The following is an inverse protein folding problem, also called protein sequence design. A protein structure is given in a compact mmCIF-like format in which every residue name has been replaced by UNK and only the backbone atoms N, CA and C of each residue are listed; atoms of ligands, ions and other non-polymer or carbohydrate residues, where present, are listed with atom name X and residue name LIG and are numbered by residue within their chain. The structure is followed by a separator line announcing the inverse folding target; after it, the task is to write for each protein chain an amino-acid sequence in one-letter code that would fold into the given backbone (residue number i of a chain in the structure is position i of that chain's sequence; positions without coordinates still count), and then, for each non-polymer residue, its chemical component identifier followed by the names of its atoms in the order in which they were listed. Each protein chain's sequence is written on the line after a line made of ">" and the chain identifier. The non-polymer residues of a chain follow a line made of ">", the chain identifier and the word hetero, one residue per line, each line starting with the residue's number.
data_IF_770987896306
#
_entry.id   IF_770987896306
#
_cell.length_a   1.000
_cell.length_b   1.000
_cell.length_c   1.000
_cell.angle_alpha   90.00
_cell.angle_beta   90.00
_cell.angle_gamma   90.00
#
_symmetry.space_group_name_H-M   'P 1'
#
loop_
_entity.id
_entity.type
_entity.pdbx_description
1 polymer ?
#
# COMPACT_ATOMS: atom_id res chain seq x y z
N UNK A 1 2.24 1.55 -9.59
CA UNK A 1 1.28 2.34 -8.63
C UNK A 1 2.09 3.77 -8.78
N UNK A 2 2.17 5.14 -8.92
CA UNK A 2 2.69 6.44 -9.35
C UNK A 2 2.52 7.09 -8.23
N UNK A 3 3.54 7.33 -7.57
CA UNK A 3 3.10 8.48 -5.99
C UNK A 3 3.18 9.41 -6.44
N UNK A 4 2.74 10.66 -5.99
CA UNK A 4 2.88 12.12 -5.80
C UNK A 4 3.96 12.76 -6.51
N UNK A 5 4.75 11.61 -5.14
CA UNK A 5 6.78 12.14 -5.56
C UNK A 5 7.39 11.85 -7.15
N UNK A 6 6.40 10.53 -7.41
CA UNK A 6 7.20 10.15 -8.66
C UNK A 6 6.51 11.49 -10.08
N UNK A 7 5.38 10.96 -9.96
CA UNK A 7 4.76 12.73 -10.76
C UNK A 7 5.50 14.01 -10.73
N UNK A 8 5.88 14.23 -9.47
CA UNK A 8 6.11 15.66 -9.10
C UNK A 8 7.98 15.48 -9.78
N UNK A 9 8.63 14.70 -9.84
CA UNK A 9 9.54 14.48 -10.25
C UNK A 9 9.77 14.42 -11.97
N UNK A 10 8.88 13.58 -12.80
CA UNK A 10 8.85 13.70 -13.91
C UNK A 10 8.27 14.78 -14.26
N UNK A 11 7.37 15.39 -13.96
CA UNK A 11 7.03 16.67 -14.31
C UNK A 11 7.92 17.93 -13.90
N UNK A 12 8.44 17.98 -12.83
CA UNK A 12 9.24 19.17 -12.69
C UNK A 12 10.51 18.87 -12.05
N UNK A 13 11.39 18.05 -12.67
CA UNK A 13 12.98 17.08 -12.19
C UNK A 13 13.06 17.09 -11.21
N UNK A 14 12.36 17.74 -9.56
CA UNK A 14 12.01 17.77 -8.59
C UNK A 14 11.06 17.46 -7.12
N UNK A 15 11.51 16.99 -6.43
CA UNK A 15 10.86 16.85 -5.47
C UNK A 15 9.69 17.86 -4.48
N UNK A 16 8.38 17.99 -4.79
CA UNK A 16 7.58 19.14 -4.09
C UNK A 16 7.09 18.95 -3.11
N UNK A 17 7.07 20.01 -1.82
CA UNK A 17 6.39 19.56 -0.61
C UNK A 17 5.23 20.71 -0.30
N UNK A 18 4.19 20.15 0.04
CA UNK A 18 3.16 21.08 0.37
C UNK A 18 3.27 21.71 1.60
N UNK A 19 2.54 23.20 1.79
CA UNK A 19 2.67 24.18 2.83
C UNK A 19 1.75 24.28 2.88
N UNK A 20 0.99 24.20 4.08
CA UNK A 20 -0.68 24.14 4.33
C UNK A 20 -1.08 25.85 4.68
N UNK A 21 -1.61 26.35 4.06
CA UNK A 21 -2.26 27.60 3.88
C UNK A 21 -3.38 27.78 4.85
N UNK A 22 -3.88 28.82 5.32
CA UNK A 22 -5.46 29.21 5.49
C UNK A 22 -5.52 30.76 4.67
N UNK A 23 -6.71 30.65 4.02
CA UNK A 23 -7.31 32.09 3.26
C UNK A 23 -8.63 32.48 4.35
N UNK A 24 -8.57 32.02 5.48
CA UNK A 24 -9.92 32.39 6.28
C UNK A 24 -11.35 32.06 5.74
N UNK A 25 -11.56 30.72 5.23
CA UNK A 25 -12.67 30.43 4.60
C UNK A 25 -13.32 29.61 5.71
N UNK A 26 -14.68 29.37 5.13
CA UNK A 26 -15.95 28.87 5.88
C UNK A 26 -16.53 27.69 4.98
N UNK A 27 -17.21 26.79 5.26
CA UNK A 27 -17.82 25.78 4.31
C UNK A 27 -19.56 26.05 4.59
N UNK A 28 -20.05 25.97 3.57
CA UNK A 28 -21.56 26.36 3.63
C UNK A 28 -22.15 24.86 4.41
N UNK A 29 -21.73 24.15 4.60
CA UNK A 29 -21.84 23.09 5.54
C UNK A 29 -22.15 23.35 6.92
N UNK A 30 -21.36 24.38 7.23
CA UNK A 30 -21.44 24.69 8.51
C UNK A 30 -22.09 25.96 8.72
N UNK A 31 -22.08 27.00 7.65
CA UNK A 31 -22.90 28.31 7.97
C UNK A 31 -24.18 28.54 7.62
N UNK A 32 -24.73 27.49 7.46
CA UNK A 32 -26.29 27.24 7.14
C UNK A 32 -26.77 27.33 5.65
N UNK A 33 -26.24 27.74 4.72
CA UNK A 33 -26.30 27.40 3.08
C UNK A 33 -26.88 26.23 2.85
N UNK A 34 -26.08 24.94 3.39
CA UNK A 34 -26.40 23.84 2.23
C UNK A 34 -26.62 23.18 3.70
N UNK A 35 -26.43 23.13 5.10
CA UNK A 35 -26.31 21.93 5.72
C UNK A 35 -26.08 23.04 7.42
N UNK A 36 -26.03 21.86 8.08
CA UNK A 36 -25.31 22.54 9.52
C UNK A 36 -24.58 21.79 10.46
N UNK A 37 -23.70 22.43 11.08
CA UNK A 37 -22.53 21.50 11.94
C UNK A 37 -21.41 20.18 10.93
N UNK A 38 -21.39 20.76 9.87
CA UNK A 38 -19.93 20.20 9.03
C UNK A 38 -20.49 18.88 8.35
N UNK A 39 -19.45 18.41 7.91
CA UNK A 39 -19.60 16.98 7.50
C UNK A 39 -19.19 16.55 9.12
N UNK A 40 -19.59 15.04 9.51
CA UNK A 40 -19.75 14.29 10.61
C UNK A 40 -18.35 13.98 10.87
N UNK A 41 -17.92 13.72 10.32
CA UNK A 41 -16.01 13.53 10.39
C UNK A 41 -15.08 14.56 10.42
N UNK A 42 -14.94 16.03 10.52
CA UNK A 42 -14.47 17.18 10.12
C UNK A 42 -14.09 17.57 11.49
N UNK A 43 -13.14 18.08 11.90
CA UNK A 43 -12.77 18.45 12.94
C UNK A 43 -13.22 19.83 12.67
N UNK A 44 -13.15 20.79 13.97
CA UNK A 44 -13.91 21.97 14.47
C UNK A 44 -13.31 22.90 13.62
N UNK A 45 -11.55 22.68 12.91
CA UNK A 45 -10.73 23.31 12.29
C UNK A 45 -11.18 23.14 10.73
N UNK A 46 -12.84 22.25 10.34
CA UNK A 46 -12.36 22.50 9.37
C UNK A 46 -11.37 21.38 7.99
N UNK A 47 -10.75 20.30 8.54
CA UNK A 47 -9.68 19.79 8.54
C UNK A 47 -8.02 20.66 8.32
N UNK A 48 -8.20 21.60 8.95
CA UNK A 48 -7.04 23.06 8.73
C UNK A 48 -5.88 22.51 10.16
N UNK A 49 -6.25 21.40 10.73
CA UNK A 49 -5.44 21.26 12.03
C UNK A 49 -4.33 21.75 12.44
N UNK A 50 -3.04 21.87 10.90
CA UNK A 50 -2.08 21.94 10.64
C UNK A 50 -1.64 23.85 10.10
N UNK A 51 -2.50 24.13 9.73
CA UNK A 51 -2.88 25.42 9.12
C UNK A 51 -2.31 26.53 10.22
N UNK A 52 -1.63 27.67 9.77
CA UNK A 52 -1.43 28.86 10.56
C UNK A 52 -2.40 29.89 10.25
N UNK A 53 -3.53 30.11 11.28
CA UNK A 53 -4.26 31.15 11.09
C UNK A 53 -3.99 33.08 11.24
N UNK A 54 -4.91 33.65 10.39
CA UNK A 54 -4.69 35.52 9.87
C UNK A 54 -3.55 35.93 10.12
N UNK A 55 -2.55 35.69 9.43
CA UNK A 55 -1.78 36.36 8.34
C UNK A 55 -1.70 36.12 6.99
N UNK A 56 -1.00 37.74 6.26
CA UNK A 56 -0.77 37.59 5.00
C UNK A 56 -0.53 36.34 4.14
N UNK A 57 -0.48 36.14 2.83
CA UNK A 57 -0.23 34.41 2.55
C UNK A 57 0.91 34.60 2.50
N UNK A 58 2.21 35.39 1.76
CA UNK A 58 3.76 35.67 2.05
C UNK A 58 4.30 35.02 3.27
N UNK A 59 3.32 35.78 4.06
CA UNK A 59 3.67 35.70 5.76
C UNK A 59 3.60 33.81 5.74
N UNK A 60 2.63 33.60 5.66
CA UNK A 60 1.70 31.97 5.88
C UNK A 60 3.18 31.05 5.38
N UNK A 61 3.25 31.37 4.06
CA UNK A 61 4.73 30.69 3.30
C UNK A 61 5.82 30.44 3.47
N UNK A 62 5.99 31.74 3.82
CA UNK A 62 7.91 31.66 4.51
C UNK A 62 8.17 31.12 6.53
N UNK A 63 6.37 30.99 6.49
CA UNK A 63 6.96 30.54 7.92
C UNK A 63 6.57 29.09 7.84
N UNK A 64 5.48 28.44 7.08
CA UNK A 64 5.60 27.18 6.64
C UNK A 64 6.50 26.58 5.76
N UNK A 65 7.54 27.18 5.06
CA UNK A 65 8.95 26.94 4.88
C UNK A 65 9.88 26.85 5.93
N UNK A 66 9.76 27.30 6.75
CA UNK A 66 10.72 27.26 8.08
C UNK A 66 10.84 26.03 9.05
N UNK A 67 9.25 25.50 8.97
CA UNK A 67 8.80 24.62 9.81
C UNK A 67 9.19 23.14 8.77
N UNK A 68 9.36 23.06 7.33
CA UNK A 68 9.82 22.38 6.76
C UNK A 68 10.89 21.81 6.34
N UNK A 69 11.76 22.79 6.45
CA UNK A 69 13.55 23.15 5.68
C UNK A 69 14.17 22.14 6.84
N UNK A 70 13.98 21.87 7.58
CA UNK A 70 15.03 20.50 8.40
C UNK A 70 14.48 19.59 8.01
N UNK A 71 13.32 19.11 6.95
CA UNK A 71 13.54 17.81 6.34
C UNK A 71 13.70 18.20 4.56
N UNK A 72 13.68 19.26 4.25
CA UNK A 72 14.21 19.12 2.57
C UNK A 72 15.77 19.13 2.72
N UNK A 73 16.56 18.71 1.69
CA UNK A 73 17.16 18.35 0.88
C UNK A 73 17.68 19.65 -0.29
N UNK A 74 16.71 19.40 -0.85
CA UNK A 74 16.59 20.15 -2.25
C UNK A 74 14.65 19.65 -2.71
N UNK A 75 14.33 21.00 -3.52
CA UNK A 75 12.88 20.70 -3.50
C UNK A 75 12.11 22.23 -3.57
N UNK A 76 10.95 22.24 -4.37
CA UNK A 76 10.34 22.99 -4.61
C UNK A 76 8.80 22.71 -3.69
N UNK A 77 7.78 23.81 -3.72
CA UNK A 77 6.67 24.24 -3.08
C UNK A 77 5.45 23.91 -3.57
N UNK A 78 4.79 23.74 -3.00
CA UNK A 78 3.03 23.49 -3.09
C UNK A 78 1.97 24.44 -2.11
N UNK A 79 1.64 25.44 -2.78
CA UNK A 79 0.94 26.37 -2.05
C UNK A 79 -0.09 25.69 -1.68
N UNK A 80 -0.79 25.42 -0.54
CA UNK A 80 -1.82 24.15 -0.51
C UNK A 80 -2.96 24.89 0.43
N UNK A 81 -3.69 25.56 0.07
CA UNK A 81 -5.05 25.89 0.62
C UNK A 81 -6.19 24.36 1.42
N UNK A 82 -6.03 23.95 1.98
CA UNK A 82 -6.71 22.82 2.36
C UNK A 82 -7.84 22.89 3.43
N UNK A 83 -7.79 24.34 4.43
CA UNK A 83 -8.85 24.48 5.25
C UNK A 83 -10.57 24.48 4.88
N UNK A 84 -11.05 24.15 5.70
CA UNK A 84 -13.34 23.99 4.60
C UNK A 84 -12.94 24.06 3.46
N UNK A 85 -13.92 24.91 2.66
CA UNK A 85 -13.90 25.36 1.56
C UNK A 85 -13.53 26.27 0.92
N UNK A 86 -11.86 25.91 0.28
CA UNK A 86 -10.54 26.99 -0.23
C UNK A 86 -11.64 28.06 -1.48
N UNK A 87 -12.87 27.96 -1.80
CA UNK A 87 -13.75 28.55 -3.22
C UNK A 87 -14.78 28.74 -2.64
N UNK A 88 -14.87 28.60 -1.37
CA UNK A 88 -16.40 29.59 -0.72
C UNK A 88 -16.15 30.59 -0.46
N UNK A 89 -16.00 31.81 -1.41
CA UNK A 89 -15.66 33.26 -0.71
C UNK A 89 -16.27 33.96 -2.14
N UNK A 90 -16.38 35.14 -2.19
CA UNK A 90 -16.49 35.90 -3.73
C UNK A 90 -14.88 36.03 -4.27
N UNK A 91 -14.94 35.76 -5.76
CA UNK A 91 -14.16 35.86 -6.80
C UNK A 91 -12.91 36.72 -6.39
N UNK A 92 -13.35 38.03 -5.88
CA UNK A 92 -12.12 38.91 -5.95
C UNK A 92 -11.34 38.69 -4.71
N UNK A 93 -11.90 37.73 -3.84
CA UNK A 93 -10.89 37.61 -2.56
C UNK A 93 -10.21 36.51 -3.05
N UNK A 94 -10.90 35.13 -3.60
CA UNK A 94 -10.14 34.15 -4.05
C UNK A 94 -8.48 34.42 -5.64
N UNK A 95 -8.95 35.60 -6.19
CA UNK A 95 -8.14 36.42 -6.79
C UNK A 95 -6.83 36.83 -6.48
N UNK A 96 -7.26 37.83 -4.99
CA UNK A 96 -6.42 38.27 -4.41
C UNK A 96 -4.89 36.92 -3.66
N UNK A 97 -6.19 36.01 -3.03
CA UNK A 97 -5.31 35.15 -1.98
C UNK A 97 -4.51 33.83 -3.22
N UNK A 98 -5.28 33.69 -3.79
CA UNK A 98 -4.83 32.48 -4.74
C UNK A 98 -3.58 33.28 -5.58
N UNK A 99 -3.58 34.32 -5.94
CA UNK A 99 -2.63 35.16 -7.08
C UNK A 99 -1.22 35.41 -6.67
N UNK A 100 -1.57 36.03 -5.13
CA UNK A 100 -0.63 36.16 -4.03
C UNK A 100 0.44 34.76 -4.09
N UNK A 101 0.02 33.96 -3.71
CA UNK A 101 -0.15 32.24 -3.31
C UNK A 101 0.92 32.14 -5.11
N UNK A 102 0.36 32.00 -5.95
CA UNK A 102 0.81 31.58 -7.49
C UNK A 102 1.98 32.30 -7.98
N UNK A 103 2.13 33.70 -7.34
CA UNK A 103 3.08 34.55 -8.28
C UNK A 103 4.27 34.47 -6.86
N UNK A 104 4.46 33.68 -5.81
CA UNK A 104 5.73 33.99 -5.00
C UNK A 104 6.65 32.85 -5.60
N UNK A 105 8.06 33.37 -5.36
CA UNK A 105 9.07 33.02 -6.62
C UNK A 105 9.21 30.88 -5.85
N UNK A 106 9.23 30.69 -4.53
CA UNK A 106 9.27 29.93 -4.32
C UNK A 106 8.22 28.21 -4.26
N UNK A 107 7.07 28.96 -5.00
CA UNK A 107 5.91 28.10 -5.15
C UNK A 107 5.99 27.41 -6.64
N UNK A 108 5.95 26.50 -7.00
CA UNK A 108 6.00 25.48 -8.23
C UNK A 108 4.39 25.14 -8.64
N UNK A 109 3.52 25.11 -7.94
CA UNK A 109 2.33 24.41 -7.98
C UNK A 109 1.23 25.41 -6.77
N UNK A 110 0.06 25.47 -7.28
CA UNK A 110 -1.25 26.11 -6.25
C UNK A 110 -2.01 24.93 -6.66
N UNK A 111 -1.93 24.60 -5.22
CA UNK A 111 -3.52 23.67 -4.52
C UNK A 111 -4.45 24.04 -3.95
N UNK A 112 -5.78 23.68 -4.57
CA UNK A 112 -7.25 24.28 -3.80
C UNK A 112 -7.77 22.78 -3.45
N UNK A 113 -7.82 22.90 -1.93
CA UNK A 113 -8.77 21.60 -1.99
C UNK A 113 -10.50 22.53 -1.23
N UNK A 114 -11.44 21.42 -2.51
CA UNK A 114 -12.45 22.68 -1.95
C UNK A 114 -13.55 21.28 -2.50
N UNK A 115 -15.05 21.79 -1.98
CA UNK A 115 -15.96 21.09 -2.29
C UNK A 115 -16.35 21.19 -4.02
N UNK A 116 -17.44 19.92 -4.18
CA UNK A 116 -17.75 20.15 -5.70
C UNK A 116 -18.68 21.25 -6.11
N UNK A 117 -19.27 21.47 -5.26
CA UNK A 117 -20.90 21.96 -5.09
C UNK A 117 -20.51 23.57 -5.13
N UNK A 118 -18.95 24.10 -4.99
CA UNK A 118 -18.68 25.69 -4.57
C UNK A 118 -17.80 26.32 -6.06
N UNK A 119 -18.04 25.31 -7.08
CA UNK A 119 -17.04 25.77 -8.08
C UNK A 119 -18.14 26.44 -9.26
N UNK A 120 -18.47 27.76 -9.05
CA UNK A 120 -18.89 28.72 -9.46
C UNK A 120 -18.30 29.32 -11.28
N UNK A 121 -18.89 29.49 -12.44
CA UNK A 121 -18.19 29.41 -13.39
C UNK A 121 -17.11 30.88 -13.29
N UNK A 122 -17.14 31.51 -12.71
CA UNK A 122 -16.39 32.88 -12.27
C UNK A 122 -15.00 32.07 -11.50
N UNK A 123 -15.13 31.27 -10.68
CA UNK A 123 -14.03 30.52 -9.92
C UNK A 123 -13.19 29.53 -10.75
N UNK A 124 -13.90 28.52 -11.90
CA UNK A 124 -13.88 27.81 -12.53
C UNK A 124 -12.57 27.95 -14.00
N UNK A 125 -13.20 29.80 -14.29
CA UNK A 125 -12.35 30.35 -15.16
C UNK A 125 -11.02 31.06 -14.41
N UNK A 126 -11.32 31.73 -13.48
CA UNK A 126 -10.05 32.08 -12.45
C UNK A 126 -9.09 31.23 -11.60
N UNK A 127 -9.58 30.09 -11.83
CA UNK A 127 -8.50 28.91 -11.57
C UNK A 127 -7.83 28.56 -12.86
N UNK A 128 -8.39 28.60 -14.02
CA UNK A 128 -8.20 28.47 -15.61
C UNK A 128 -7.18 29.49 -15.70
N UNK A 129 -7.44 30.60 -15.64
CA UNK A 129 -6.08 31.90 -15.97
C UNK A 129 -5.07 31.62 -14.69
N UNK A 130 -5.17 31.10 -13.93
CA UNK A 130 -4.02 31.11 -12.61
C UNK A 130 -3.06 29.76 -13.26
N UNK A 131 -3.59 29.06 -13.76
CA UNK A 131 -3.06 27.92 -14.45
C UNK A 131 -2.50 28.08 -15.41
N UNK A 132 -2.58 28.93 -16.54
CA UNK A 132 -1.63 29.50 -17.27
C UNK A 132 -0.18 29.71 -16.82
N UNK A 133 -0.06 30.81 -15.57
CA UNK A 133 0.71 31.31 -14.66
C UNK A 133 1.45 30.04 -13.67
N UNK A 134 1.25 29.54 -13.47
CA UNK A 134 1.63 28.03 -12.64
C UNK A 134 1.02 26.62 -12.53
N UNK A 135 1.13 25.34 -12.63
CA UNK A 135 -0.16 24.52 -12.62
C UNK A 135 -1.13 24.61 -10.94
N UNK A 136 -1.88 24.58 -11.36
CA UNK A 136 -3.45 24.59 -10.43
C UNK A 136 -3.56 23.28 -10.03
N UNK A 137 -3.52 22.42 -9.13
CA UNK A 137 -4.34 21.49 -8.86
C UNK A 137 -5.61 22.05 -7.99
N UNK A 138 -6.63 20.93 -8.44
CA UNK A 138 -8.09 20.89 -7.48
C UNK A 138 -7.90 20.03 -7.26
N UNK A 139 -8.41 19.87 -5.02
CA UNK A 139 -8.63 18.43 -4.58
C UNK A 139 -10.37 18.68 -4.44
N UNK A 140 -10.65 17.71 -4.87
CA UNK A 140 -12.08 17.47 -4.66
C UNK A 140 -12.65 16.72 -4.18
N UNK A 141 -13.34 16.79 -2.09
CA UNK A 141 -14.02 15.78 -1.52
C UNK A 141 -15.14 14.90 -2.13
N UNK A 142 -14.73 13.77 -2.59
CA UNK A 142 -15.66 12.86 -3.16
C UNK A 142 -16.37 12.26 -1.80
N UNK A 143 -15.69 12.00 -1.03
CA UNK A 143 -15.47 10.59 0.28
C UNK A 143 -15.88 9.27 0.06
N UNK A 144 -17.29 9.25 -0.66
CA UNK A 144 -18.53 8.01 -1.30
C UNK A 144 -19.09 8.46 -2.30
N UNK A 145 -19.76 7.54 -2.76
CA UNK A 145 -20.50 7.57 -3.77
C UNK A 145 -21.51 6.22 -2.92
N UNK A 146 -21.31 6.42 -2.29
CA UNK A 146 -22.87 5.36 -1.80
C UNK A 146 -23.71 6.63 -0.84
N UNK A 147 -24.86 6.47 -1.63
CA UNK A 147 -26.17 7.25 -0.49
C UNK A 147 -26.53 7.69 0.58
N UNK A 148 -26.41 6.39 1.44
CA UNK A 148 -26.55 6.56 2.76
C UNK A 148 -25.69 7.21 3.21
N UNK A 149 -24.61 6.53 2.80
CA UNK A 149 -22.91 6.94 3.58
C UNK A 149 -23.20 8.76 3.48
N UNK A 150 -23.64 9.45 2.04
CA UNK A 150 -23.43 10.30 2.03
C UNK A 150 -24.42 11.11 2.90
N UNK A 151 -25.69 11.20 3.12
CA UNK A 151 -26.71 11.09 4.15
C UNK A 151 -26.19 11.49 5.33
N UNK A 152 -25.48 10.44 5.89
CA UNK A 152 -25.30 10.06 7.04
C UNK A 152 -24.00 10.89 7.78
N UNK A 153 -22.98 11.09 6.53
CA UNK A 153 -21.46 12.05 6.57
C UNK A 153 -22.26 13.16 6.60
N UNK A 154 -23.00 13.80 6.19
CA UNK A 154 -24.16 14.96 5.94
C UNK A 154 -22.91 15.58 5.11
N UNK A 155 -22.76 15.45 3.73
CA UNK A 155 -22.03 16.00 2.49
C UNK A 155 -22.26 17.10 2.00
N UNK A 156 -23.83 16.71 2.02
CA UNK A 156 -24.29 18.10 0.99
C UNK A 156 -24.43 18.11 0.06
N UNK A 157 -24.03 17.05 -0.77
CA UNK A 157 -24.34 17.47 -2.52
C UNK A 157 -24.46 16.02 -2.81
N UNK A 158 -24.87 15.87 -4.06
CA UNK A 158 -25.47 14.60 -5.08
C UNK A 158 -23.68 14.39 -5.26
N UNK A 159 -23.81 12.88 -6.40
CA UNK A 159 -22.12 12.81 -7.46
C UNK A 159 -22.34 13.19 -8.46
N UNK A 160 -23.32 13.97 -9.03
CA UNK A 160 -23.31 14.75 -10.14
C UNK A 160 -22.84 15.91 -10.23
N UNK A 161 -22.63 16.45 -8.90
CA UNK A 161 -21.98 17.79 -8.70
C UNK A 161 -20.25 17.61 -8.65
N UNK A 162 -20.21 16.27 -8.21
CA UNK A 162 -18.27 15.60 -8.66
C UNK A 162 -18.19 15.48 -9.86
N UNK A 163 -18.67 14.84 -11.19
CA UNK A 163 -18.98 15.07 -12.05
C UNK A 163 -18.70 15.84 -12.96
N UNK A 164 -19.69 16.95 -12.85
CA UNK A 164 -19.98 17.98 -13.19
C UNK A 164 -18.51 18.99 -13.01
N UNK A 165 -17.92 18.88 -11.92
CA UNK A 165 -16.68 20.00 -10.96
C UNK A 165 -15.77 19.25 -12.05
N UNK A 166 -15.18 17.79 -11.84
CA UNK A 166 -14.15 17.17 -12.94
C UNK A 166 -14.12 17.43 -14.22
N UNK A 167 -15.12 17.64 -14.83
CA UNK A 167 -15.32 17.88 -16.52
C UNK A 167 -14.85 19.42 -16.54
N UNK A 168 -15.59 20.36 -16.09
CA UNK A 168 -15.32 21.68 -15.69
C UNK A 168 -14.00 22.12 -15.40
N UNK A 169 -13.76 21.54 -14.35
CA UNK A 169 -11.65 21.60 -14.35
C UNK A 169 -10.90 21.55 -15.34
N UNK A 170 -10.94 20.15 -15.63
CA UNK A 170 -9.98 19.46 -17.22
C UNK A 170 -10.29 20.14 -18.25
N UNK A 171 -11.98 21.24 -18.24
CA UNK A 171 -11.58 21.81 -19.89
C UNK A 171 -11.25 23.03 -19.68
N UNK A 172 -10.33 23.37 -18.14
CA UNK A 172 -9.61 24.24 -18.18
C UNK A 172 -8.01 23.56 -17.82
N UNK A 173 -7.93 22.19 -18.07
CA UNK A 173 -6.69 21.59 -17.98
C UNK A 173 -5.72 21.57 -16.82
N UNK A 174 -6.79 21.79 -15.70
CA UNK A 174 -6.70 21.88 -14.39
C UNK A 174 -6.56 20.26 -13.64
N UNK A 175 -4.95 20.24 -12.81
CA UNK A 175 -4.94 18.69 -12.31
C UNK A 175 -5.96 18.22 -11.37
N UNK A 176 -6.96 17.62 -11.51
CA UNK A 176 -8.08 17.02 -10.13
C UNK A 176 -7.44 15.98 -9.32
N UNK A 177 -7.36 15.80 -8.22
CA UNK A 177 -7.38 15.09 -7.17
C UNK A 177 -8.60 14.77 -6.38
N UNK A 178 -9.19 13.69 -6.45
CA UNK A 178 -10.13 12.82 -5.55
C UNK A 178 -9.69 12.32 -4.05
N UNK A 179 -10.50 12.86 -3.49
CA UNK A 179 -10.52 12.60 -2.07
C UNK A 179 -11.47 11.50 -1.42
N UNK A 180 -11.19 10.43 -1.19
CA UNK A 180 -12.17 9.07 -0.50
C UNK A 180 -11.60 8.67 0.83
N UNK A 181 -12.81 8.49 1.73
CA UNK A 181 -12.48 7.76 2.75
C UNK A 181 -12.97 6.78 3.04
N UNK A 182 -12.20 5.92 3.15
CA UNK A 182 -11.99 4.30 3.57
C UNK A 182 -12.46 3.72 5.08
N UNK A 183 -13.77 3.05 5.37
CA UNK A 183 -13.93 2.58 6.36
C UNK A 183 -15.43 3.48 6.77
N UNK A 184 -15.91 3.94 5.87
CA UNK A 184 -17.21 4.82 6.47
C UNK A 184 -17.82 4.09 7.27
N UNK A 185 -19.06 4.23 8.26
CA UNK A 185 -20.22 3.82 8.38
C UNK A 185 -21.19 3.31 8.00
N UNK A 186 -21.70 1.77 8.08
CA UNK A 186 -22.27 1.34 6.92
C UNK A 186 -21.84 1.29 5.91
N UNK A 187 -20.61 1.10 5.20
CA UNK A 187 -19.82 0.73 3.66
C UNK A 187 -18.93 -0.26 4.45
N UNK A 188 -19.35 -1.34 2.93
CA UNK A 188 -18.31 -2.67 2.84
C UNK A 188 -17.39 -2.43 1.96
N UNK A 189 -16.64 -3.52 2.28
CA UNK A 189 -15.39 -3.24 0.78
C UNK A 189 -15.89 -3.09 -0.87
N UNK A 190 -16.82 -3.94 -1.27
CA UNK A 190 -17.23 -3.33 -2.41
C UNK A 190 -17.57 -1.96 -2.13
N UNK A 191 -18.82 -1.75 -1.60
CA UNK A 191 -18.65 0.23 -1.61
C UNK A 191 -17.79 1.09 -1.74
N UNK A 192 -16.50 0.56 -0.70
CA UNK A 192 -15.34 1.57 -1.00
C UNK A 192 -14.64 1.36 -2.37
N UNK A 193 -14.67 0.34 -2.87
CA UNK A 193 -14.39 -0.01 -4.31
C UNK A 193 -15.32 0.84 -5.36
N UNK A 194 -16.53 0.65 -4.92
CA UNK A 194 -17.33 1.25 -6.26
C UNK A 194 -16.88 2.97 -6.17
N UNK A 195 -16.67 3.36 -4.43
CA UNK A 195 -15.95 4.54 -4.67
C UNK A 195 -14.85 5.04 -5.41
N UNK A 196 -13.65 3.83 -5.36
CA UNK A 196 -12.74 4.36 -6.33
C UNK A 196 -13.20 4.30 -8.12
N UNK A 197 -13.59 3.09 -8.06
CA UNK A 197 -14.09 2.95 -9.65
C UNK A 197 -14.46 4.10 -10.44
N UNK A 198 -15.55 4.64 -9.47
CA UNK A 198 -15.99 6.01 -9.46
C UNK A 198 -15.62 6.98 -9.82
N UNK A 199 -14.74 7.57 -9.08
CA UNK A 199 -13.17 8.46 -8.92
C UNK A 199 -12.32 8.64 -10.40
N UNK A 200 -11.92 6.87 -10.73
CA UNK A 200 -11.49 6.44 -11.93
C UNK A 200 -12.01 6.89 -13.29
N UNK A 201 -13.04 6.49 -13.21
CA UNK A 201 -14.50 6.15 -14.31
C UNK A 201 -14.60 7.77 -14.76
N UNK A 202 -14.51 9.14 -13.65
CA UNK A 202 -14.48 9.83 -14.00
C UNK A 202 -12.94 10.89 -14.39
N UNK A 203 -12.24 10.07 -14.68
CA UNK A 203 -10.80 10.37 -14.96
C UNK A 203 -10.00 11.51 -14.33
N UNK A 204 -10.25 11.28 -12.87
CA UNK A 204 -9.37 12.05 -11.78
C UNK A 204 -7.55 12.12 -11.93
N UNK A 205 -7.20 12.67 -11.95
CA UNK A 205 -5.64 12.55 -12.15
C UNK A 205 -4.60 12.08 -11.46
N UNK A 206 -5.45 12.16 -9.85
CA UNK A 206 -4.76 11.80 -8.33
C UNK A 206 -6.04 11.43 -7.82
N UNK A 207 -5.19 10.41 -6.76
CA UNK A 207 -6.07 9.98 -5.41
C UNK A 207 -5.50 10.15 -4.14
N UNK A 208 -6.58 10.33 -3.24
CA UNK A 208 -6.14 10.39 -1.76
C UNK A 208 -6.90 9.35 -1.16
N UNK A 209 -6.51 8.28 -0.78
CA UNK A 209 -7.27 7.24 -0.12
C UNK A 209 -7.10 7.53 1.85
N UNK A 210 -8.06 8.26 1.90
CA UNK A 210 -7.49 8.29 3.69
C UNK A 210 -8.42 7.74 4.58
N UNK A 211 -8.12 6.81 5.39
CA UNK A 211 -8.69 6.22 6.37
C UNK A 211 -9.48 6.79 7.75
N UNK A 212 -10.70 6.52 7.34
CA UNK A 212 -11.41 6.90 8.43
C UNK A 212 -10.70 7.24 9.49
N UNK A 213 -10.93 8.54 10.33
CA UNK A 213 -10.35 8.93 12.05
C UNK A 213 -11.00 9.58 12.57
N UNK A 214 -11.29 9.33 13.75
CA UNK A 214 -12.27 9.79 14.86
C UNK A 214 -11.56 10.59 15.41
N UNK A 215 -11.91 12.26 15.49
CA UNK A 215 -11.58 13.03 16.49
C UNK A 215 -12.29 13.76 17.29
N UNK A 216 -11.88 14.12 18.67
CA UNK A 216 -12.28 14.16 19.49
C UNK A 216 -13.66 15.41 19.40
N UNK A 217 -12.93 16.27 18.45
CA UNK A 217 -13.91 17.57 18.29
C UNK A 217 -14.90 16.90 16.72
N UNK A 218 -15.05 16.05 16.52
CA UNK A 218 -15.95 15.94 15.69
C UNK A 218 -17.17 15.06 16.08
N UNK A 219 -18.33 15.27 15.05
CA UNK A 219 -19.56 14.89 15.67
C UNK A 219 -19.56 13.25 15.61
N UNK A 220 -18.83 13.22 15.12
CA UNK A 220 -18.70 11.71 14.58
C UNK A 220 -18.38 10.47 16.06
N UNK A 221 -17.61 11.53 17.01
CA UNK A 221 -17.12 10.99 18.10
C UNK A 221 -17.98 10.85 18.87
N UNK A 222 -19.13 11.18 18.84
CA UNK A 222 -20.36 11.65 19.47
C UNK A 222 -21.06 9.66 19.35
N UNK A 223 -20.65 9.53 18.25
CA UNK A 223 -21.35 8.35 17.38
C UNK A 223 -20.69 7.33 17.99
N UNK A 224 -19.41 7.58 18.23
CA UNK A 224 -18.28 7.04 18.74
C UNK A 224 -18.33 6.05 20.27
N UNK A 225 -18.82 7.70 20.82
CA UNK A 225 -18.69 6.85 22.50
C UNK A 225 -20.18 5.95 22.58
N UNK A 226 -21.46 5.90 21.49
CA UNK A 226 -22.24 5.14 21.76
C UNK A 226 -22.39 3.90 21.12
N UNK A 227 -20.89 3.39 20.60
CA UNK A 227 -20.63 2.52 20.14
C UNK A 227 -21.37 1.63 18.77
N UNK A 228 -21.89 3.26 18.04
CA UNK A 228 -22.45 3.44 16.79
C UNK A 228 -21.72 3.07 15.69
N UNK A 229 -20.28 3.07 15.80
CA UNK A 229 -19.24 3.13 14.83
C UNK A 229 -18.13 2.21 15.26
N UNK A 230 -17.65 1.31 14.29
CA UNK A 230 -16.18 0.86 14.19
C UNK A 230 -15.35 1.32 13.29
N UNK A 231 -13.69 1.90 13.64
CA UNK A 231 -13.04 1.97 12.47
C UNK A 231 -12.31 0.72 11.97
N UNK A 232 -11.52 0.86 10.85
CA UNK A 232 -11.04 -0.50 10.30
C UNK A 232 -9.65 -0.83 11.37
N UNK A 233 -9.13 -1.86 11.47
CA UNK A 233 -8.15 -2.18 12.03
C UNK A 233 -6.68 -2.33 10.74
N UNK A 234 -5.77 -2.17 11.46
CA UNK A 234 -4.47 -2.02 10.58
C UNK A 234 -4.53 -3.38 9.51
N UNK A 235 -4.94 -4.73 9.64
CA UNK A 235 -4.84 -5.66 9.09
C UNK A 235 -5.84 -5.41 7.78
N UNK A 236 -7.03 -5.27 8.31
CA UNK A 236 -8.08 -4.95 7.76
C UNK A 236 -8.20 -3.46 6.61
N UNK A 237 -7.22 -2.78 6.73
CA UNK A 237 -6.84 -1.30 5.95
C UNK A 237 -5.80 -1.89 5.22
N UNK A 238 -5.07 -2.59 5.66
CA UNK A 238 -3.81 -2.99 4.44
C UNK A 238 -4.54 -4.44 3.43
N UNK A 239 -5.17 -4.76 4.00
CA UNK A 239 -6.26 -6.16 3.14
C UNK A 239 -6.96 -5.44 2.04
N UNK A 240 -7.82 -4.30 2.48
CA UNK A 240 -8.66 -3.03 1.28
C UNK A 240 -7.66 -2.44 0.60
N UNK A 241 -6.12 -2.02 0.98
CA UNK A 241 -5.26 -1.34 -0.12
C UNK A 241 -4.55 -2.22 -0.74
N UNK A 242 -4.90 -3.40 -0.44
CA UNK A 242 -4.13 -4.72 -1.39
C UNK A 242 -4.70 -4.40 -2.61
N UNK A 243 -6.29 -4.75 -2.25
CA UNK A 243 -7.21 -4.72 -3.40
C UNK A 243 -7.52 -3.90 -4.16
N UNK A 244 -7.35 -2.38 -3.93
CA UNK A 244 -7.88 -1.17 -4.52
C UNK A 244 -6.55 -0.51 -5.32
N UNK A 245 -5.68 -0.73 -4.93
CA UNK A 245 -4.64 -0.21 -5.80
C UNK A 245 -4.10 -0.78 -6.80
N UNK A 246 -3.95 -2.03 -6.86
CA UNK A 246 -3.99 -2.24 -8.51
C UNK A 246 -5.07 -2.28 -9.33
N UNK A 247 -6.19 -1.64 -9.43
CA UNK A 247 -7.59 -0.65 -9.55
C UNK A 247 -7.15 0.28 -10.17
N UNK A 248 -5.58 1.04 -9.78
CA UNK A 248 -5.67 2.79 -10.15
C UNK A 248 -4.88 2.28 -11.33
N UNK A 249 -5.44 3.33 -12.38
CA UNK A 249 -4.38 3.56 -13.55
C UNK A 249 -3.12 3.97 -13.47
N UNK A 250 -2.04 3.78 -14.32
CA UNK A 250 -0.87 4.17 -14.19
C UNK A 250 -0.61 5.50 -14.20
N UNK A 251 -1.36 5.88 -14.82
CA UNK A 251 -1.42 8.00 -15.28
C UNK A 251 -2.00 8.34 -13.84
N UNK A 252 -2.88 7.83 -12.69
CA UNK A 252 -3.44 8.36 -12.18
C UNK A 252 -2.33 8.00 -10.63
N UNK A 253 -1.91 9.39 -10.14
CA UNK A 253 -0.92 9.65 -9.15
C UNK A 253 -1.48 9.26 -7.74
N UNK A 254 -1.11 8.34 -7.08
CA UNK A 254 -1.17 8.02 -5.23
C UNK A 254 -0.67 9.48 -4.60
N UNK A 255 -1.61 10.41 -3.96
CA UNK A 255 -1.37 11.42 -2.86
C UNK A 255 -0.80 11.15 -2.08
N UNK A 256 -2.20 10.20 -1.43
CA UNK A 256 -1.70 9.66 0.09
C UNK A 256 -2.90 8.01 0.23
N UNK A 257 -2.40 7.40 0.99
CA UNK A 257 -2.56 5.99 1.52
C UNK A 257 -2.96 5.84 2.56
N UNK A 258 -2.94 7.01 3.48
CA UNK A 258 -2.93 7.12 4.95
C UNK A 258 -2.89 8.83 5.24
N UNK A 259 -3.54 9.31 6.22
CA UNK A 259 -3.58 10.46 6.61
C UNK A 259 -2.88 10.75 8.45
N UNK A 260 -2.20 11.92 8.13
CA UNK A 260 -2.15 12.43 9.47
C UNK A 260 -2.83 12.62 10.56
N UNK A 261 -3.62 11.53 11.60
CA UNK A 261 -4.52 12.17 12.80
C UNK A 261 -3.53 12.48 13.86
N UNK A 262 -4.28 14.02 14.26
CA UNK A 262 -3.46 14.39 15.01
C UNK A 262 -3.80 13.77 16.47
N UNK A 263 -2.14 14.12 16.77
CA UNK A 263 -1.92 12.73 18.15
C UNK A 263 -3.40 13.19 19.57
N UNK A 264 -3.04 14.73 19.18
CA UNK A 264 -3.91 15.54 20.26
C UNK A 264 -5.52 15.08 20.70
N UNK A 265 -5.91 15.22 19.44
CA UNK A 265 -7.39 15.16 18.78
C UNK A 265 -8.10 13.46 18.32
N UNK A 266 -6.93 13.11 17.40
CA UNK A 266 -7.20 11.22 17.59
C UNK A 266 -7.64 10.79 18.61
N UNK A 267 -9.01 9.78 17.93
CA UNK A 267 -9.80 9.10 18.87
C UNK A 267 -9.70 7.51 18.81
N UNK A 268 -9.57 7.44 16.98
CA UNK A 268 -9.97 5.93 16.95
C UNK A 268 -9.63 6.00 14.98
N UNK A 269 -8.48 5.04 14.36
CA UNK A 269 -8.12 4.06 14.96
C UNK A 269 -6.24 4.53 15.57
N UNK A 270 -6.13 4.11 16.62
CA UNK A 270 -5.05 4.95 17.41
C UNK A 270 -3.68 4.19 16.57
N UNK A 271 -3.83 3.14 16.27
CA UNK A 271 -3.11 2.38 15.34
C UNK A 271 -2.55 3.29 14.25
N UNK A 272 -3.03 4.47 13.84
CA UNK A 272 -2.56 5.37 12.45
C UNK A 272 -1.70 6.36 13.50
N UNK A 273 -1.30 6.25 14.29
CA UNK A 273 -0.54 7.32 15.26
C UNK A 273 1.13 7.25 14.75
N UNK A 274 1.00 5.91 14.85
CA UNK A 274 2.39 5.03 14.13
C UNK A 274 2.68 5.07 12.51
N UNK A 275 2.32 6.27 12.07
CA UNK A 275 3.14 6.50 10.62
C UNK A 275 4.22 5.71 10.32
N UNK A 276 5.50 5.52 10.78
CA UNK A 276 6.35 4.71 10.85
C UNK A 276 6.03 3.27 10.06
N UNK A 277 5.42 2.54 11.60
CA UNK A 277 4.99 1.45 11.61
C UNK A 277 3.41 1.01 10.36
N UNK A 278 2.73 1.88 9.89
CA UNK A 278 2.12 2.01 9.29
C UNK A 278 2.62 2.08 7.53
N UNK A 279 3.10 3.04 7.43
CA UNK A 279 4.04 3.06 5.86
C UNK A 279 4.84 1.62 6.18
N UNK A 280 5.34 1.29 6.69
CA UNK A 280 6.53 0.07 6.93
C UNK A 280 5.22 -1.43 5.95
N UNK A 281 4.62 -1.38 6.58
CA UNK A 281 3.38 -2.46 6.31
C UNK A 281 2.61 -1.85 5.01
N UNK A 282 2.41 -0.89 4.40
CA UNK A 282 1.96 -0.26 3.12
C UNK A 282 2.99 -0.57 2.09
N UNK A 283 4.14 -0.33 2.32
CA UNK A 283 5.95 -0.67 1.39
C UNK A 283 5.51 -2.04 1.37
N UNK A 284 5.46 -2.88 2.30
CA UNK A 284 5.83 -4.24 2.93
C UNK A 284 5.04 -4.88 1.35
N UNK A 285 3.28 -4.46 1.65
CA UNK A 285 2.08 -4.81 0.57
C UNK A 285 2.60 -4.59 -1.06
N UNK A 286 3.02 -3.29 -1.16
CA UNK A 286 3.16 -2.91 -2.46
C UNK A 286 4.30 -3.51 -2.74
N UNK A 287 5.23 -3.88 -2.41
CA UNK A 287 6.60 -4.69 -2.58
C UNK A 287 6.07 -6.06 -3.14
N UNK A 288 5.54 -6.63 -1.95
CA UNK A 288 4.41 -8.01 -2.05
C UNK A 288 3.53 -7.96 -3.59
N UNK A 289 2.91 -7.09 -3.95
CA UNK A 289 2.66 -6.79 -5.30
C UNK A 289 3.38 -6.43 -6.61
N UNK A 290 3.92 -5.62 -6.06
CA UNK A 290 5.10 -5.42 -7.66
C UNK A 290 6.19 -6.84 -7.58
N UNK A 291 6.59 -7.52 -6.66
CA UNK A 291 7.11 -9.34 -6.80
C UNK A 291 5.72 -10.22 -7.56
N UNK A 292 4.49 -9.91 -7.34
CA UNK A 292 4.05 -10.59 -7.35
C UNK A 292 3.19 -10.47 -9.37
N UNK A 293 3.74 -9.18 -9.57
CA UNK A 293 4.17 -8.65 -10.88
C UNK A 293 5.10 -9.36 -11.64
N UNK A 294 6.35 -9.36 -11.56
CA UNK A 294 7.85 -9.58 -11.76
C UNK A 294 8.26 -11.16 -11.68
N UNK A 295 7.56 -11.89 -10.87
CA UNK A 295 7.63 -13.32 -10.94
C UNK A 295 6.65 -14.19 -10.70
N UNK A 296 6.73 -15.50 -11.29
CA UNK A 296 6.00 -16.38 -11.24
C UNK A 296 6.41 -17.79 -10.69
N UNK A 297 5.32 -18.24 -9.31
CA UNK A 297 5.96 -19.47 -8.62
C UNK A 297 4.54 -20.68 -9.30
N UNK A 298 5.25 -21.70 -10.50
CA UNK A 298 4.48 -22.64 -10.50
C UNK A 298 4.91 -23.96 -10.64
N UNK A 299 4.64 -25.23 -10.78
CA UNK A 299 5.05 -26.37 -11.25
C UNK A 299 6.53 -26.25 -11.98
N UNK A 300 7.04 -27.14 -12.43
CA UNK A 300 8.50 -26.87 -12.96
C UNK A 300 8.39 -27.72 -14.20
N UNK A 301 8.27 -27.65 -15.47
CA UNK A 301 8.10 -28.06 -16.85
C UNK A 301 9.47 -29.38 -16.94
N UNK A 302 8.97 -30.44 -17.44
CA UNK A 302 9.76 -31.66 -17.63
C UNK A 302 10.91 -31.12 -18.24
N UNK A 303 10.92 -30.36 -19.33
CA UNK A 303 12.43 -29.74 -19.97
C UNK A 303 13.37 -28.56 -18.67
N UNK A 304 12.97 -28.49 -18.24
CA UNK A 304 13.43 -27.41 -16.91
C UNK A 304 14.11 -27.80 -16.22
N UNK A 305 14.08 -29.44 -15.58
CA UNK A 305 14.56 -30.28 -14.77
C UNK A 305 16.51 -30.06 -15.40
N UNK A 306 16.76 -30.22 -15.90
CA UNK A 306 18.38 -29.80 -16.35
C UNK A 306 18.92 -28.10 -15.34
N UNK A 307 17.53 -27.35 -15.74
CA UNK A 307 18.03 -26.20 -15.48
C UNK A 307 17.99 -26.07 -13.76
N UNK A 308 16.95 -26.77 -13.29
CA UNK A 308 16.97 -26.68 -11.96
C UNK A 308 18.15 -27.37 -10.97
N UNK A 309 18.68 -28.32 -11.85
CA UNK A 309 19.75 -29.17 -11.21
C UNK A 309 20.85 -27.90 -11.42
N UNK A 310 21.05 -27.26 -12.20
CA UNK A 310 22.65 -26.09 -12.35
C UNK A 310 22.37 -25.44 -11.84
N UNK A 311 21.30 -24.72 -11.44
CA UNK A 311 21.09 -24.02 -9.86
C UNK A 311 21.77 -24.12 -8.73
N UNK A 312 21.38 -25.78 -8.25
CA UNK A 312 21.60 -26.10 -7.12
C UNK A 312 23.87 -26.54 -7.18
N UNK A 313 23.86 -27.37 -8.54
CA UNK A 313 25.62 -27.42 -8.47
C UNK A 313 26.10 -26.09 -8.48
N UNK A 314 25.29 -25.35 -9.06
CA UNK A 314 25.97 -23.76 -9.01
C UNK A 314 26.46 -23.62 -6.94
N UNK A 315 25.40 -23.85 -6.96
CA UNK A 315 25.21 -22.98 -5.31
C UNK A 315 26.31 -24.07 -4.39
N UNK A 316 26.18 -25.58 -4.60
CA UNK A 316 27.41 -26.43 -4.37
C UNK A 316 28.25 -25.94 -4.71
N UNK A 317 29.15 -24.99 -5.19
CA UNK A 317 30.38 -24.87 -5.80
C UNK A 317 30.70 -23.62 -5.06
N UNK A 318 29.52 -23.15 -5.27
CA UNK A 318 29.75 -21.63 -4.49
C UNK A 318 29.79 -22.02 -2.69
N UNK A 319 29.14 -22.96 -2.42
CA UNK A 319 29.72 -23.46 -0.58
C UNK A 319 31.20 -23.78 -0.25
N UNK A 320 31.60 -24.67 -1.65
CA UNK A 320 33.37 -24.98 -1.50
C UNK A 320 33.93 -23.80 -2.10
N UNK A 321 33.80 -22.11 -2.12
CA UNK A 321 34.60 -21.24 -2.72
C UNK A 321 34.19 -20.54 -1.34
N UNK A 322 33.19 -20.49 -0.37
CA UNK A 322 33.21 -19.60 0.86
C UNK A 322 32.91 -20.39 1.94
N UNK A 323 33.60 -21.60 1.89
CA UNK A 323 33.81 -22.44 3.10
C UNK A 323 32.55 -22.86 3.85
N UNK A 324 31.61 -22.89 3.59
CA UNK A 324 30.38 -23.60 3.88
C UNK A 324 30.37 -24.80 3.61
N UNK A 325 30.17 -25.60 5.13
CA UNK A 325 29.99 -27.53 4.93
C UNK A 325 28.66 -27.98 4.58
N UNK A 326 28.17 -27.81 3.85
CA UNK A 326 26.53 -28.86 3.47
C UNK A 326 26.24 -29.54 2.68
N UNK A 327 25.61 -28.97 1.01
CA UNK A 327 25.84 -30.10 -0.02
C UNK A 327 27.12 -30.51 -0.44
N UNK A 328 28.05 -29.97 -0.44
CA UNK A 328 29.35 -29.93 -0.82
C UNK A 328 30.07 -31.22 -0.50
N UNK A 329 29.57 -31.49 1.04
CA UNK A 329 30.54 -32.63 2.18
C UNK A 329 29.36 -34.34 2.31
N UNK A 330 28.30 -33.95 1.37
CA UNK A 330 27.39 -34.76 1.93
C UNK A 330 26.70 -36.02 0.21
N UNK A 331 28.09 -35.85 -0.03
CA UNK A 331 27.87 -36.40 -1.55
C UNK A 331 26.41 -36.66 -2.28
N UNK A 332 26.44 -35.09 -2.85
CA UNK A 332 24.81 -34.57 -2.63
C UNK A 332 23.99 -34.88 -4.22
N UNK A 333 24.99 -35.14 -4.66
CA UNK A 333 24.55 -35.32 -6.39
C UNK A 333 24.40 -36.77 -6.78
N UNK A 334 24.90 -37.62 -5.65
CA UNK A 334 24.55 -39.19 -5.77
C UNK A 334 23.38 -39.22 -4.82
N UNK A 335 23.09 -38.68 -3.78
CA UNK A 335 21.74 -39.20 -3.06
C UNK A 335 20.38 -38.32 -3.58
N UNK A 336 20.78 -37.18 -4.11
CA UNK A 336 19.95 -36.38 -5.22
C UNK A 336 19.85 -36.00 -6.79
N UNK A 337 19.92 -37.47 -7.77
CA UNK A 337 20.57 -37.18 -8.84
C UNK A 337 19.47 -36.41 -9.99
N UNK A 338 19.70 -36.74 -11.25
CA UNK A 338 18.38 -35.98 -12.28
C UNK A 338 17.37 -36.29 -11.65
N UNK A 339 17.04 -37.82 -11.99
CA UNK A 339 16.14 -38.43 -12.25
C UNK A 339 15.55 -38.74 -10.70
N UNK A 340 15.79 -38.31 -9.79
CA UNK A 340 15.16 -37.91 -8.45
C UNK A 340 14.11 -36.87 -8.67
N UNK A 341 14.79 -35.76 -9.62
CA UNK A 341 13.88 -34.27 -9.56
C UNK A 341 12.57 -34.63 -10.58
N UNK A 342 13.28 -36.06 -11.89
CA UNK A 342 12.07 -36.13 -12.85
C UNK A 342 10.85 -36.90 -11.88
N UNK A 343 11.06 -38.03 -11.42
CA UNK A 343 10.06 -38.80 -10.11
C UNK A 343 9.37 -37.78 -9.43
N UNK A 344 9.50 -36.69 -8.39
CA UNK A 344 9.14 -35.52 -8.13
C UNK A 344 8.60 -34.77 -8.72
N UNK A 345 8.74 -34.43 -9.76
CA UNK A 345 8.15 -33.83 -10.88
C UNK A 345 6.66 -34.58 -11.17
N UNK A 346 6.58 -35.47 -11.72
CA UNK A 346 5.44 -36.57 -12.22
C UNK A 346 4.63 -36.79 -11.09
N UNK A 347 5.16 -36.60 -9.51
CA UNK A 347 4.20 -36.20 -8.00
C UNK A 347 3.56 -34.94 -8.28
N UNK A 348 3.95 -33.90 -9.63
CA UNK A 348 3.63 -32.22 -9.25
C UNK A 348 4.29 -31.71 -7.72
N UNK A 349 5.19 -32.48 -7.30
CA UNK A 349 5.85 -31.85 -5.76
C UNK A 349 7.52 -31.24 -6.50
N UNK A 350 7.57 -30.51 -7.94
CA UNK A 350 8.83 -29.91 -7.84
C UNK A 350 7.85 -28.39 -8.39
N UNK A 351 9.11 -27.02 -7.89
CA UNK A 351 8.23 -26.03 -8.03
C UNK A 351 9.68 -25.16 -8.24
N UNK A 352 8.77 -24.15 -9.37
CA UNK A 352 10.03 -22.74 -9.66
C UNK A 352 9.88 -21.73 -9.64
N UNK A 353 10.41 -20.48 -9.60
CA UNK A 353 10.01 -19.21 -9.24
C UNK A 353 10.64 -18.51 -9.92
N UNK A 354 10.09 -17.69 -11.66
CA UNK A 354 10.50 -17.87 -12.93
C UNK A 354 10.40 -16.11 -12.92
N UNK A 355 11.54 -15.21 -13.44
CA UNK A 355 11.20 -14.16 -13.74
C UNK A 355 10.42 -13.66 -15.15
N UNK A 356 9.06 -13.05 -15.00
CA UNK A 356 8.00 -12.91 -16.17
C UNK A 356 8.68 -12.34 -17.18
N UNK A 357 9.67 -11.00 -17.19
CA UNK A 357 10.47 -10.72 -18.69
C UNK A 357 11.46 -11.60 -19.09
N UNK A 358 11.75 -12.32 -18.88
CA UNK A 358 12.91 -13.29 -19.16
C UNK A 358 12.35 -15.14 -19.43
N UNK A 359 11.80 -15.25 -18.57
CA UNK A 359 11.38 -16.96 -18.65
C UNK A 359 12.60 -17.51 -17.59
N UNK A 360 13.35 -16.86 -17.18
CA UNK A 360 14.86 -18.06 -16.13
C UNK A 360 14.31 -17.96 -14.99
N UNK A 361 14.46 -19.20 -15.11
CA UNK A 361 14.24 -19.78 -13.62
C UNK A 361 15.57 -19.35 -12.08
N UNK A 362 14.45 -18.68 -11.31
CA UNK A 362 15.57 -17.87 -10.61
C UNK A 362 15.60 -18.47 -8.93
N UNK A 363 14.78 -19.35 -8.60
CA UNK A 363 14.68 -20.72 -7.43
C UNK A 363 13.85 -21.59 -8.18
N UNK A 364 14.47 -22.71 -7.32
CA UNK A 364 13.81 -23.96 -7.27
C UNK A 364 13.61 -24.47 -6.53
N UNK A 365 12.78 -25.44 -5.64
CA UNK A 365 12.49 -26.16 -4.63
C UNK A 365 11.70 -27.55 -4.91
N UNK A 366 11.64 -28.53 -4.01
CA UNK A 366 10.60 -30.11 -4.35
C UNK A 366 9.84 -29.26 -2.76
N UNK A 367 8.32 -29.53 -3.09
CA UNK A 367 7.55 -29.92 -2.35
C UNK A 367 6.67 -30.84 -1.85
N UNK A 368 7.72 -31.35 -0.93
CA UNK A 368 6.88 -32.76 -0.27
C UNK A 368 5.75 -32.55 0.82
N UNK A 369 5.14 -33.51 0.68
CA UNK A 369 3.78 -33.61 1.79
C UNK A 369 4.19 -34.24 2.98
N UNK A 370 5.68 -35.51 3.09
CA UNK A 370 6.05 -36.61 3.76
C UNK A 370 7.11 -36.16 3.73
N UNK A 371 8.18 -36.34 4.93
CA UNK A 371 9.57 -36.51 4.76
C UNK A 371 10.20 -37.40 6.05
N UNK A 372 10.31 -38.58 5.27
CA UNK A 372 10.67 -40.12 6.84
C UNK A 372 11.88 -39.61 7.89
N UNK A 373 12.89 -38.54 7.51
CA UNK A 373 13.31 -37.86 8.42
C UNK A 373 13.40 -37.46 9.98
N UNK A 374 11.36 -36.91 9.77
CA UNK A 374 10.96 -36.25 10.54
C UNK A 374 10.19 -36.91 10.95
N UNK A 375 10.02 -38.08 11.12
CA UNK A 375 8.80 -39.63 11.70
C UNK A 375 8.92 -39.48 13.50
N UNK A 376 10.11 -39.13 13.75
CA UNK A 376 10.01 -38.82 15.31
C UNK A 376 9.43 -37.53 16.19
N UNK A 377 9.39 -36.48 14.95
CA UNK A 377 8.73 -35.23 15.69
C UNK A 377 7.49 -35.58 15.89
N UNK A 378 6.62 -34.90 17.03
CA UNK A 378 5.53 -35.24 17.67
C UNK A 378 4.70 -34.31 16.34
N UNK A 379 3.53 -34.80 16.39
CA UNK A 379 2.71 -34.57 15.48
C UNK A 379 3.20 -34.80 14.12
N UNK A 380 4.11 -35.33 12.91
CA UNK A 380 4.89 -35.61 12.40
C UNK A 380 3.09 -36.37 10.96
N UNK A 381 2.76 -37.09 12.11
CA UNK A 381 1.27 -38.19 11.10
C UNK A 381 -0.34 -36.73 11.32
N UNK A 382 -0.25 -36.21 12.40
CA UNK A 382 -1.90 -35.59 12.86
C UNK A 382 -1.88 -34.60 12.47
N UNK A 383 -1.08 -33.63 12.13
CA UNK A 383 -0.72 -31.99 11.31
C UNK A 383 -0.47 -32.13 9.77
N UNK A 384 -1.40 -32.09 9.00
CA UNK A 384 -0.85 -31.57 7.50
C UNK A 384 0.22 -30.43 7.38
N UNK A 385 1.21 -31.11 6.51
CA UNK A 385 2.66 -30.21 6.38
C UNK A 385 3.27 -29.71 4.97
N UNK A 386 3.32 -29.08 4.73
CA UNK A 386 4.42 -28.65 3.36
C UNK A 386 5.64 -28.73 3.69
N UNK A 387 6.80 -29.32 3.40
CA UNK A 387 7.88 -30.01 3.50
C UNK A 387 8.54 -29.19 1.97
N UNK A 388 9.45 -27.96 2.81
CA UNK A 388 10.41 -27.03 1.61
C UNK A 388 11.93 -28.44 1.65
N UNK A 389 12.09 -28.46 0.28
CA UNK A 389 13.35 -29.57 0.18
C UNK A 389 14.02 -29.07 -0.59
N UNK A 390 15.60 -29.45 -1.12
CA UNK A 390 16.01 -29.44 -2.11
C UNK A 390 15.89 -27.73 -2.47
N UNK A 391 15.73 -26.21 -1.91
CA UNK A 391 15.35 -25.26 -1.94
C UNK A 391 17.09 -24.69 -2.30
N UNK A 392 17.04 -24.10 -3.97
CA UNK A 392 18.16 -23.42 -4.32
C UNK A 392 17.72 -22.31 -5.01
N UNK A 393 18.66 -21.31 -4.74
CA UNK A 393 17.86 -19.81 -5.65
C UNK A 393 19.46 -19.23 -6.94
N UNK A 394 19.23 -19.11 -7.49
CA UNK A 394 20.45 -18.31 -8.60
C UNK A 394 21.31 -17.14 -7.58
N UNK A 395 23.06 -17.40 -8.16
CA UNK A 395 23.79 -16.86 -7.16
C UNK A 395 23.61 -15.25 -7.50
N UNK A 396 23.26 -14.64 -8.28
CA UNK A 396 23.29 -13.63 -9.54
C UNK A 396 21.63 -13.16 -8.78
N UNK A 397 20.55 -13.81 -8.70
CA UNK A 397 19.45 -13.17 -7.98
C UNK A 397 19.20 -13.48 -6.71
N UNK A 398 19.70 -12.26 -5.84
CA UNK A 398 19.98 -12.44 -4.72
C UNK A 398 18.56 -11.77 -4.16
N UNK A 399 17.62 -12.46 -3.04
CA UNK A 399 16.82 -11.54 -2.52
C UNK A 399 15.36 -12.56 -2.78
N UNK A 400 15.18 -13.05 -3.72
CA UNK A 400 14.19 -13.84 -4.70
C UNK A 400 13.66 -15.32 -3.68
N UNK A 401 14.70 -15.33 -2.83
CA UNK A 401 14.36 -17.22 -1.69
C UNK A 401 13.47 -16.50 -1.38
N UNK A 402 12.88 -15.28 -0.59
CA UNK A 402 12.34 -14.96 0.02
C UNK A 402 10.80 -14.94 -0.48
N UNK A 403 10.93 -14.32 -1.95
CA UNK A 403 9.34 -14.47 -2.75
C UNK A 403 8.95 -15.87 -2.80
N UNK A 404 10.14 -16.77 -3.23
CA UNK A 404 9.64 -18.30 -3.05
C UNK A 404 9.15 -18.92 -1.83
N UNK A 405 9.76 -18.69 -0.78
CA UNK A 405 8.92 -18.96 0.84
C UNK A 405 7.79 -18.16 1.00
N UNK A 406 7.27 -17.11 0.75
CA UNK A 406 6.24 -16.40 0.72
C UNK A 406 5.51 -17.30 -0.64
N UNK A 407 5.46 -17.31 -1.60
CA UNK A 407 4.57 -18.18 -2.31
C UNK A 407 4.02 -19.57 -2.51
N UNK A 408 5.69 -19.82 -1.77
CA UNK A 408 4.90 -21.38 -1.21
C UNK A 408 4.53 -22.08 -0.01
N UNK A 409 4.17 -21.18 0.53
CA UNK A 409 3.61 -20.48 2.13
C UNK A 409 2.13 -20.23 1.95
N UNK A 410 2.24 -19.52 0.66
CA UNK A 410 0.99 -19.00 0.26
C UNK A 410 0.21 -20.30 -0.61
N UNK A 411 0.89 -20.80 -1.18
CA UNK A 411 0.36 -21.94 -1.62
C UNK A 411 0.05 -23.41 -0.93
N UNK A 412 0.87 -23.51 0.43
CA UNK A 412 0.04 -24.59 1.41
C UNK A 412 -1.24 -23.99 2.03
N UNK A 413 -1.56 -22.74 2.11
CA UNK A 413 -2.50 -22.25 2.47
C UNK A 413 -3.83 -22.36 1.74
N UNK A 414 -3.11 -22.65 0.17
CA UNK A 414 -4.86 -22.30 -0.66
C UNK A 414 -4.55 -23.80 -0.71
N UNK A 415 -4.11 -24.81 -0.35
CA UNK A 415 -4.71 -26.35 -0.15
C UNK A 415 -4.83 -26.87 0.91
N UNK A 416 -5.24 -25.85 1.76
CA UNK A 416 -5.74 -26.62 3.29
C UNK A 416 -4.37 -26.66 4.56
N UNK A 417 -3.16 -26.58 3.93
CA UNK A 417 -2.13 -27.23 4.98
C UNK A 417 -2.24 -26.59 6.16
N UNK A 418 -1.73 -26.97 6.80
CA UNK A 418 -1.86 -26.53 8.30
C UNK A 418 -0.37 -25.73 8.82
N UNK A 419 0.57 -26.45 8.10
CA UNK A 419 2.22 -26.32 8.44
C UNK A 419 2.86 -25.88 7.22
N UNK A 420 3.60 -24.95 7.02
CA UNK A 420 4.90 -25.53 6.42
C UNK A 420 6.12 -25.77 7.26
N UNK A 421 6.97 -26.59 6.49
CA UNK A 421 7.97 -27.10 7.26
C UNK A 421 9.23 -27.01 5.92
N UNK A 422 10.74 -26.76 7.16
CA UNK A 422 11.71 -26.79 6.25
C UNK A 422 12.42 -27.09 7.06
N UNK A 423 13.82 -27.44 6.50
CA UNK A 423 15.12 -27.91 7.40
C UNK A 423 16.26 -26.99 7.29
N UNK A 424 17.30 -26.83 8.29
CA UNK A 424 18.31 -26.39 8.00
C UNK A 424 19.69 -26.86 8.81
N UNK A 425 20.72 -26.86 8.35
CA UNK A 425 21.87 -27.55 9.11
C UNK A 425 22.03 -26.70 10.31
N UNK A 426 22.54 -27.44 11.53
CA UNK A 426 22.47 -27.12 13.25
C UNK A 426 23.57 -26.03 12.90
N UNK A 427 24.61 -26.61 12.78
CA UNK A 427 26.05 -25.43 12.60
C UNK A 427 25.80 -23.94 11.47
N UNK A 428 24.20 -23.92 11.22
CA UNK A 428 24.27 -22.48 10.29
C UNK A 428 23.56 -21.82 10.62
N UNK A 429 24.21 -20.88 11.49
CA UNK A 429 23.49 -19.95 12.34
C UNK A 429 23.30 -18.81 11.91
N UNK A 430 23.48 -18.62 10.51
CA UNK A 430 23.08 -17.44 9.80
C UNK A 430 21.31 -17.74 9.30
N UNK A 431 21.31 -18.72 8.91
CA UNK A 431 20.32 -19.97 8.40
C UNK A 431 19.53 -19.84 9.05
N UNK A 432 19.74 -20.12 10.10
CA UNK A 432 18.73 -20.12 11.79
C UNK A 432 18.23 -18.86 12.14
N UNK A 433 19.16 -17.53 12.43
CA UNK A 433 18.76 -16.49 12.39
C UNK A 433 17.22 -16.05 10.98
N UNK A 434 17.94 -16.36 9.87
CA UNK A 434 16.82 -15.89 9.04
C UNK A 434 15.38 -16.53 8.83
N UNK A 435 15.44 -17.71 9.32
CA UNK A 435 14.74 -18.22 9.60
C UNK A 435 13.16 -17.75 10.52
N UNK A 436 14.31 -17.44 11.29
CA UNK A 436 13.62 -17.33 12.85
C UNK A 436 12.96 -15.95 12.65
N UNK A 437 13.66 -14.90 11.79
CA UNK A 437 12.65 -13.31 11.13
C UNK A 437 11.82 -14.09 10.89
N UNK A 438 11.81 -14.89 9.90
CA UNK A 438 10.24 -15.15 8.98
C UNK A 438 9.03 -16.19 9.80
N UNK A 439 9.29 -16.42 11.43
CA UNK A 439 8.52 -16.81 12.02
C UNK A 439 8.39 -18.22 12.00
N UNK A 440 9.78 -18.96 11.70
CA UNK A 440 9.76 -20.04 11.75
C UNK A 440 10.45 -20.33 13.14
N UNK A 441 9.96 -21.64 13.57
CA UNK A 441 10.29 -22.07 15.29
C UNK A 441 10.88 -23.58 15.11
N UNK A 442 12.22 -23.79 15.54
CA UNK A 442 12.33 -24.94 16.10
C UNK A 442 11.47 -25.85 16.25
N UNK A 443 11.10 -27.30 15.65
CA UNK A 443 10.33 -28.38 15.98
C UNK A 443 11.22 -29.84 16.36
N UNK A 444 11.84 -29.81 15.97
CA UNK A 444 12.98 -31.50 15.81
C UNK A 444 14.16 -31.28 15.55
N UNK A 445 14.97 -32.47 15.30
CA UNK A 445 16.35 -32.75 15.10
C UNK A 445 16.52 -34.20 14.31
N UNK A 446 17.41 -34.21 13.12
CA UNK A 446 17.73 -35.71 13.10
C UNK A 446 18.92 -35.19 12.32
N UNK A 447 19.29 -36.92 12.52
CA UNK A 447 21.08 -37.55 11.98
C UNK A 447 20.81 -38.19 10.86
N UNK A 448 21.26 -37.27 9.51
CA UNK A 448 20.38 -38.55 8.47
C UNK A 448 22.40 -38.27 7.68
N UNK A 449 22.72 -39.95 7.77
CA UNK A 449 24.23 -39.73 7.50
C UNK A 449 25.03 -38.80 7.80
N UNK A 450 25.64 -38.27 6.71
CA UNK A 450 27.08 -37.21 7.49
C UNK A 450 25.96 -35.84 7.89
N UNK A 451 24.69 -35.26 7.56
CA UNK A 451 24.03 -33.93 8.07
C UNK A 451 23.23 -34.09 9.40
N UNK A 452 23.37 -33.24 9.94
CA UNK A 452 22.73 -33.12 10.90
C UNK A 452 21.42 -31.91 10.94
N UNK A 453 20.53 -32.16 11.19
CA UNK A 453 19.46 -31.07 10.74
C UNK A 453 18.57 -30.79 11.84
N UNK A 454 18.14 -29.84 11.61
CA UNK A 454 16.76 -29.13 12.55
C UNK A 454 15.82 -28.72 11.53
N UNK A 455 14.20 -29.21 12.22
CA UNK A 455 13.41 -29.21 11.39
C UNK A 455 12.74 -27.54 12.05
N UNK A 456 12.45 -27.09 11.39
CA UNK A 456 11.61 -25.43 11.48
C UNK A 456 9.88 -25.93 10.97
N UNK A 457 9.07 -25.43 11.87
CA UNK A 457 7.96 -25.48 11.78
C UNK A 457 7.24 -23.60 11.69
N UNK A 458 6.43 -23.04 10.73
CA UNK A 458 5.89 -22.08 11.04
C UNK A 458 4.42 -22.52 10.38
N UNK A 459 3.54 -22.62 11.54
CA UNK A 459 1.95 -22.27 11.54
C UNK A 459 1.41 -21.50 10.57
N UNK A 460 0.49 -21.83 9.84
CA UNK A 460 -0.13 -21.00 8.35
C UNK A 460 -1.13 -21.20 8.94
N UNK A 461 -1.79 -19.69 9.15
CA UNK A 461 -3.68 -19.51 10.16
C UNK A 461 -4.40 -19.68 9.02
N UNK A 462 -5.34 -20.43 8.82
CA UNK A 462 -6.03 -20.75 7.64
C UNK A 462 -6.73 -19.71 7.39
N UNK A 463 -6.88 -19.40 5.66
CA UNK A 463 -7.94 -18.34 5.70
C UNK A 463 -9.31 -19.51 5.60
N UNK A 464 -10.21 -18.61 6.17
CA UNK A 464 -11.83 -19.08 6.16
C UNK A 464 -11.64 -18.58 4.37
N UNK A 465 -12.64 -19.81 3.75
CA UNK A 465 -12.80 -19.72 2.48
C UNK A 465 -13.59 -18.44 1.97
N UNK A 466 -13.13 -17.72 1.25
CA UNK A 466 -13.50 -17.05 0.33
C UNK A 466 -13.63 -17.34 -1.30
N UNK A 467 -14.18 -17.98 -2.22
CA UNK A 467 -13.54 -18.76 -3.33
C UNK A 467 -13.83 -17.41 -4.35
N UNK A 468 -12.36 -17.42 -4.68
CA UNK A 468 -12.03 -16.90 -6.36
C UNK A 468 -12.22 -18.59 -6.82
N UNK A 469 -13.14 -18.23 -7.80
CA UNK A 469 -13.48 -18.98 -9.08
C UNK A 469 -13.21 -18.15 -10.21
N UNK A 470 -12.00 -18.58 -10.69
CA UNK A 470 -11.50 -17.90 -12.01
C UNK A 470 -11.98 -18.93 -13.29
N UNK A 471 -13.15 -18.14 -13.74
CA UNK A 471 -13.45 -18.94 -15.06
C UNK A 471 -12.51 -17.86 -16.09
#
# INVERSE_FOLDING_TARGET
>A
MKTMNDYCREKFGKKLYKLSLDGGFTCPNRDGKKGTGGCIFCSASGSGDFAEAGSDINIQIEKAKARVSGKIKDGGFIAYFQSFTSTYAPTEKLEALFSEAVNHPDIDVLSVATRPDCLSDDTVELLGRLNTVKPVWVELGLQTVKKESIDYINRCYENEEYESAVKRLHEKGIYVITHIILGLPGENREDMKNTLLFAIKNKTDGVKLQLLHILKDSRLYEEYLKENVRTLEKDEYIALLRELIPLIPEDTAVHRLTGDGNKKTLVSPLWSADKKSVLNSINKMIKELTENKEYIFRPIEKEEIPMMFDIIQSRVKWMDEVGIKQWNVTNYAEVYPLGYFEEHRKNGEVFVLTEKKSGEIVAAAVLKKEDDRWESVPDYKTVSALYLHNFAVRLDKKGTGKIFLRLAEEYAKEKGIECFRLDSADDNKKLEAYYTEKGYKEKGSCVDGLYTGILREKRLNGKQSGALQLN
#
